data_IF_500869224597
#
_entry.id   IF_500869224597
#
_cell.length_a   1.000
_cell.length_b   1.000
_cell.length_c   1.000
_cell.angle_alpha   90.00
_cell.angle_beta   90.00
_cell.angle_gamma   90.00
#
_symmetry.space_group_name_H-M   'P 1'
#
loop_
_entity.id
_entity.type
_entity.pdbx_description
1 polymer ?
#
# COMPACT_ATOMS: atom_id res chain seq x y z
N UNK A 1 5.02 21.65 -23.47
CA UNK A 1 3.33 20.31 -23.83
C UNK A 1 2.76 20.48 -22.66
N UNK A 2 2.11 21.55 -22.57
CA UNK A 2 0.69 21.39 -22.30
C UNK A 2 -0.33 20.55 -21.82
N UNK A 3 -0.41 19.55 -21.27
CA UNK A 3 -1.36 18.50 -21.20
C UNK A 3 -2.29 18.96 -20.37
N UNK A 4 -3.71 18.59 -20.64
CA UNK A 4 -4.82 18.87 -20.00
C UNK A 4 -4.97 17.38 -19.32
N UNK A 5 -5.55 17.73 -18.31
CA UNK A 5 -5.83 16.92 -16.89
C UNK A 5 -6.74 15.83 -17.34
N UNK A 6 -7.51 16.11 -18.67
CA UNK A 6 -8.07 15.16 -19.05
C UNK A 6 -7.57 13.91 -19.98
N UNK A 7 -6.13 14.64 -20.59
CA UNK A 7 -5.91 13.89 -21.33
C UNK A 7 -4.56 12.69 -20.60
N UNK A 8 -4.11 13.33 -19.56
CA UNK A 8 -3.12 12.37 -18.39
C UNK A 8 -4.41 11.49 -17.86
N UNK A 9 -5.47 12.15 -17.82
CA UNK A 9 -6.50 10.48 -16.82
C UNK A 9 -6.66 9.27 -17.87
N UNK A 10 -6.67 10.16 -19.23
CA UNK A 10 -6.55 8.79 -20.13
C UNK A 10 -6.22 8.18 -20.52
N UNK A 11 -4.55 8.60 -20.63
CA UNK A 11 -3.12 7.82 -20.78
C UNK A 11 -2.75 6.99 -19.16
N UNK A 12 -3.43 7.66 -18.47
CA UNK A 12 -3.40 6.39 -17.10
C UNK A 12 -4.25 5.57 -17.20
N UNK A 13 -5.58 5.28 -17.56
CA UNK A 13 -6.21 4.63 -18.12
C UNK A 13 -5.95 3.30 -19.21
N UNK A 14 -5.37 3.64 -20.06
CA UNK A 14 -4.71 2.97 -20.83
C UNK A 14 -3.62 2.30 -20.67
N UNK A 15 -2.55 3.03 -19.92
CA UNK A 15 -1.31 1.73 -19.01
C UNK A 15 -1.74 0.90 -17.73
N UNK A 16 -3.36 1.47 -17.24
CA UNK A 16 -3.82 0.50 -16.37
C UNK A 16 -3.93 -0.89 -17.60
N UNK A 17 -5.09 -0.42 -18.52
CA UNK A 17 -5.78 -1.57 -19.33
C UNK A 17 -4.56 -2.35 -19.90
N UNK A 18 -3.45 -1.96 -20.29
CA UNK A 18 -2.17 -2.74 -20.49
C UNK A 18 -1.32 -3.05 -19.62
N UNK A 19 -2.08 -3.52 -18.56
CA UNK A 19 -0.97 -3.87 -17.38
C UNK A 19 0.53 -3.51 -17.08
N UNK A 20 0.48 -2.23 -17.16
CA UNK A 20 1.80 -1.53 -17.18
C UNK A 20 1.87 -0.61 -15.91
N UNK A 21 0.83 -0.39 -15.37
CA UNK A 21 0.75 0.19 -13.67
C UNK A 21 -0.86 -0.19 -13.32
N UNK A 22 -1.23 0.12 -11.78
CA UNK A 22 -2.23 -0.17 -11.50
C UNK A 22 -2.20 1.22 -10.38
N UNK A 23 -3.68 1.23 -9.68
CA UNK A 23 -3.86 2.20 -9.21
C UNK A 23 -4.41 1.80 -7.72
N UNK A 24 -3.54 2.31 -6.55
CA UNK A 24 -3.68 2.30 -5.37
C UNK A 24 -4.70 3.45 -4.94
N UNK A 25 -6.32 3.27 -4.56
CA UNK A 25 -7.22 4.92 -4.44
C UNK A 25 -6.85 5.49 -2.66
N UNK A 26 -7.24 6.44 -2.61
CA UNK A 26 -7.10 6.69 -0.43
C UNK A 26 -8.55 6.19 -0.33
N UNK A 27 -8.40 5.45 0.82
CA UNK A 27 -9.29 5.10 2.05
C UNK A 27 -10.31 6.11 2.41
N UNK A 28 -11.63 5.68 2.30
CA UNK A 28 -12.47 7.23 2.51
C UNK A 28 -13.61 6.11 2.77
N UNK A 29 -14.53 6.29 3.86
CA UNK A 29 -15.82 5.96 4.72
C UNK A 29 -16.92 6.26 3.65
N UNK A 30 -16.47 7.84 3.09
CA UNK A 30 -17.23 7.88 1.70
C UNK A 30 -16.77 8.21 0.51
N UNK A 31 -17.41 7.07 -0.37
CA UNK A 31 -16.75 6.49 -2.05
C UNK A 31 -16.75 7.66 -2.39
N UNK A 32 -17.90 9.09 -2.70
CA UNK A 32 -17.51 10.05 -3.44
C UNK A 32 -16.55 11.08 -2.94
N UNK A 33 -16.16 11.21 -1.64
CA UNK A 33 -14.71 11.96 -1.17
C UNK A 33 -13.53 10.89 -1.76
N UNK A 34 -13.65 9.86 -1.43
CA UNK A 34 -12.63 8.60 -2.29
C UNK A 34 -12.07 9.25 -3.61
N UNK A 35 -13.09 9.35 -4.34
CA UNK A 35 -13.03 9.93 -5.96
C UNK A 35 -12.42 11.24 -6.75
N UNK A 36 -12.47 12.09 -4.84
CA UNK A 36 -11.96 13.47 -5.92
C UNK A 36 -10.49 13.30 -5.54
N UNK A 37 -9.66 12.73 -4.50
CA UNK A 37 -7.88 12.56 -4.40
C UNK A 37 -7.44 11.78 -5.23
N UNK A 38 -6.17 11.81 -5.47
CA UNK A 38 -5.52 11.56 -6.21
C UNK A 38 -5.01 10.39 -5.92
N UNK A 39 -5.02 9.23 -6.57
CA UNK A 39 -4.71 7.94 -6.97
C UNK A 39 -2.86 7.66 -6.68
N UNK A 40 -2.58 7.39 -5.90
CA UNK A 40 -0.93 6.55 -5.92
C UNK A 40 -0.80 5.74 -7.05
N UNK A 41 0.37 5.49 -7.77
CA UNK A 41 0.26 5.03 -9.53
C UNK A 41 1.84 4.08 -8.87
N UNK A 42 1.39 2.53 -9.29
CA UNK A 42 2.60 1.88 -9.08
C UNK A 42 2.54 1.12 -10.31
N UNK A 43 3.95 0.96 -10.51
CA UNK A 43 4.58 -0.24 -11.68
C UNK A 43 4.06 -1.57 -11.70
N UNK A 44 4.04 -2.43 -12.39
CA UNK A 44 3.92 -4.26 -12.63
C UNK A 44 5.29 -4.75 -12.58
N UNK A 45 5.97 -4.14 -13.15
CA UNK A 45 7.58 -3.98 -13.37
C UNK A 45 8.46 -3.33 -13.08
N UNK A 46 9.00 -3.57 -12.06
CA UNK A 46 9.39 -2.69 -10.84
C UNK A 46 11.35 -2.21 -11.69
N UNK A 47 11.42 -2.63 -13.04
CA UNK A 47 12.71 -2.22 -13.41
C UNK A 47 11.96 -1.03 -14.17
N UNK A 48 10.78 -0.55 -14.49
CA UNK A 48 10.00 0.82 -14.74
C UNK A 48 10.15 1.62 -13.71
N UNK A 49 10.56 1.58 -12.50
CA UNK A 49 10.67 2.72 -11.67
C UNK A 49 11.89 3.10 -11.41
N UNK A 50 11.77 4.27 -12.46
CA UNK A 50 13.46 5.22 -12.76
C UNK A 50 13.40 5.88 -11.43
N UNK A 51 13.65 5.98 -10.13
CA UNK A 51 13.64 6.60 -9.27
C UNK A 51 14.84 6.63 -8.69
N UNK A 52 15.78 7.06 -8.20
CA UNK A 52 17.05 7.59 -7.91
C UNK A 52 16.78 7.02 -5.82
N UNK A 53 15.43 7.22 -5.60
CA UNK A 53 14.94 7.24 -4.08
C UNK A 53 14.73 5.62 -4.02
N UNK A 54 15.69 4.82 -3.29
CA UNK A 54 15.30 3.23 -3.37
C UNK A 54 13.94 3.17 -2.46
N UNK A 55 13.68 4.14 -1.57
CA UNK A 55 12.16 4.02 -0.80
C UNK A 55 11.31 3.53 -1.99
N UNK A 56 11.11 4.52 -2.65
CA UNK A 56 9.96 4.85 -4.06
C UNK A 56 10.31 3.31 -4.72
N UNK A 57 11.03 2.74 -5.08
CA UNK A 57 11.22 1.28 -5.69
C UNK A 57 11.15 0.17 -4.99
N UNK A 58 11.41 0.24 -3.39
CA UNK A 58 10.95 -0.24 -2.42
C UNK A 58 9.00 -0.40 -2.12
N UNK A 59 8.94 0.00 -1.82
CA UNK A 59 7.78 0.45 -1.80
C UNK A 59 6.39 0.42 -3.17
N UNK A 60 7.16 0.44 -4.07
CA UNK A 60 6.25 -0.57 -5.66
C UNK A 60 6.28 -1.97 -5.46
N UNK A 61 7.56 -2.20 -5.08
CA UNK A 61 7.79 -4.00 -4.96
C UNK A 61 6.77 -4.02 -3.51
N UNK A 62 6.79 -3.79 -2.40
CA UNK A 62 5.71 -3.98 -1.61
C UNK A 62 3.85 -3.90 -2.24
N UNK A 63 3.79 -2.69 -2.53
CA UNK A 63 2.72 -2.43 -3.20
C UNK A 63 2.45 -3.73 -4.63
N UNK A 64 3.43 -4.39 -5.27
CA UNK A 64 3.20 -5.46 -6.39
C UNK A 64 2.84 -6.71 -5.56
N UNK A 65 3.25 -6.88 -4.46
CA UNK A 65 2.72 -8.38 -4.10
C UNK A 65 2.12 -8.09 -3.13
N UNK A 66 1.66 -7.01 -2.42
CA UNK A 66 -0.08 -6.84 -1.76
C UNK A 66 -0.72 -7.69 -2.60
N UNK A 67 -0.81 -6.13 -4.09
CA UNK A 67 -2.05 -6.43 -4.94
C UNK A 67 -2.20 -8.18 -5.30
N UNK A 68 -0.74 -8.65 -5.78
CA UNK A 68 -0.83 -9.97 -6.16
C UNK A 68 -1.23 -10.91 -5.29
N UNK A 69 -1.19 -10.73 -3.87
CA UNK A 69 -1.69 -11.53 -2.64
C UNK A 69 -3.35 -11.19 -2.41
N UNK A 70 -3.67 -10.23 -2.72
CA UNK A 70 -4.80 -9.92 -2.87
C UNK A 70 -5.81 -10.35 -3.90
N UNK A 71 -5.33 -10.61 -5.01
CA UNK A 71 -5.75 -11.09 -6.52
C UNK A 71 -5.92 -12.85 -5.90
N UNK A 72 -4.84 -13.30 -5.44
CA UNK A 72 -4.93 -14.82 -5.36
C UNK A 72 -5.91 -14.88 -4.22
N UNK A 73 -6.12 -14.17 -3.21
CA UNK A 73 -7.63 -14.42 -2.30
C UNK A 73 -8.45 -14.17 -3.05
N UNK A 74 -9.15 -13.22 -3.50
CA UNK A 74 -10.32 -13.24 -4.55
C UNK A 74 -10.36 -14.57 -5.08
N UNK A 75 -9.25 -14.76 -6.44
CA UNK A 75 -9.28 -15.92 -7.41
C UNK A 75 -9.65 -17.41 -6.49
N UNK A 76 -8.58 -18.10 -5.27
CA UNK A 76 -8.81 -18.99 -4.91
C UNK A 76 -9.75 -19.24 -3.57
N UNK A 77 -9.90 -18.22 -3.14
CA UNK A 77 -10.67 -18.26 -1.96
C UNK A 77 -12.25 -17.73 -2.22
N UNK A 78 -12.56 -17.25 -3.02
CA UNK A 78 -13.53 -15.91 -3.12
C UNK A 78 -13.74 -15.02 -1.92
N UNK A 79 -12.79 -14.28 -1.45
CA UNK A 79 -12.66 -13.16 -0.33
C UNK A 79 -12.82 -11.98 -1.26
N UNK A 80 -13.17 -11.00 -0.51
CA UNK A 80 -13.62 -9.43 -0.95
C UNK A 80 -12.43 -8.47 -0.52
N UNK A 81 -11.75 -8.48 -1.31
CA UNK A 81 -10.37 -8.18 -0.73
C UNK A 81 -10.37 -6.00 -0.67
N UNK A 82 -9.50 -5.80 -0.64
CA UNK A 82 -9.03 -4.33 -0.80
C UNK A 82 -8.10 -3.65 -0.66
N UNK A 83 -7.82 -2.52 -1.68
CA UNK A 83 -6.39 -2.21 -1.18
C UNK A 83 -6.26 -0.42 -1.66
N UNK A 84 -6.07 -0.10 -0.50
CA UNK A 84 -5.94 1.78 -0.18
C UNK A 84 -4.33 2.35 0.41
N UNK A 85 -4.88 3.13 0.21
CA UNK A 85 -3.57 4.45 1.35
C UNK A 85 -4.70 5.34 1.85
N UNK A 86 -4.06 5.76 3.31
CA UNK A 86 -4.67 6.75 3.94
C UNK A 86 -3.95 8.20 3.71
N UNK A 87 -4.69 8.85 3.50
CA UNK A 87 -4.51 10.06 4.19
C UNK A 87 -5.41 11.41 4.52
N UNK A 88 -5.06 11.82 5.85
CA UNK A 88 -5.98 12.44 6.38
C UNK A 88 -5.39 14.39 5.97
N UNK A 89 -6.24 14.91 6.38
CA UNK A 89 -6.51 16.47 6.51
C UNK A 89 -5.39 17.02 6.54
N UNK A 90 -4.77 16.63 7.74
CA UNK A 90 -3.14 17.11 8.02
C UNK A 90 -1.98 16.91 7.08
N UNK A 91 -2.35 15.71 6.54
CA UNK A 91 -0.85 15.33 5.46
C UNK A 91 -0.40 14.16 6.12
N UNK A 92 -1.12 13.80 7.53
CA UNK A 92 -0.20 11.79 7.87
C UNK A 92 -0.91 11.25 7.15
N UNK A 93 0.06 10.19 6.75
CA UNK A 93 -0.17 9.35 5.30
C UNK A 93 0.19 8.09 6.05
N UNK A 94 -0.20 6.79 5.33
CA UNK A 94 0.11 5.68 5.89
C UNK A 94 0.08 5.09 3.84
N UNK A 95 1.41 4.28 3.86
CA UNK A 95 1.29 3.67 2.34
C UNK A 95 -0.04 2.44 2.08
N UNK A 96 -0.22 1.84 2.87
CA UNK A 96 -1.08 0.71 2.64
C UNK A 96 -2.38 1.09 3.48
N UNK A 97 -3.39 0.64 3.27
CA UNK A 97 -4.86 0.15 4.29
C UNK A 97 -5.39 -1.32 3.46
N UNK A 98 -5.49 -2.57 4.15
CA UNK A 98 -5.64 -3.49 3.08
C UNK A 98 -6.79 -4.01 3.79
N UNK A 99 -7.91 -5.35 3.27
CA UNK A 99 -8.36 -6.24 3.62
C UNK A 99 -8.28 -7.13 2.90
N UNK A 100 -8.38 -8.11 3.90
CA UNK A 100 -8.25 -10.07 3.11
C UNK A 100 -9.83 -10.29 2.47
N UNK A 101 -10.39 -9.34 3.29
CA UNK A 101 -11.80 -10.11 2.96
C UNK A 101 -12.16 -11.46 4.16
N UNK A 102 -11.08 -11.58 5.00
CA UNK A 102 -11.09 -12.64 5.54
C UNK A 102 -12.39 -12.72 6.91
N UNK A 103 -13.06 -13.38 7.50
CA UNK A 103 -14.25 -13.40 8.31
C UNK A 103 -13.03 -13.28 9.60
N UNK A 104 -13.75 -12.37 10.69
CA UNK A 104 -13.20 -12.09 11.63
C UNK A 104 -12.05 -11.39 11.94
N UNK A 105 -10.98 -11.31 10.76
CA UNK A 105 -10.01 -10.09 10.24
C UNK A 105 -10.08 -8.93 9.93
N UNK A 106 -9.09 -8.17 11.00
CA UNK A 106 -9.35 -6.63 11.04
C UNK A 106 -8.78 -6.08 9.80
N UNK A 107 -9.15 -4.88 8.86
CA UNK A 107 -8.09 -4.39 8.16
C UNK A 107 -6.75 -4.19 8.64
N UNK A 108 -5.77 -4.27 7.95
CA UNK A 108 -4.11 -4.25 7.95
C UNK A 108 -3.84 -2.75 7.44
N UNK A 109 -3.05 -2.13 8.25
CA UNK A 109 -2.20 -0.49 7.71
C UNK A 109 -0.50 -1.26 7.67
N UNK A 110 -0.11 -0.54 6.25
CA UNK A 110 1.01 -0.87 6.49
C UNK A 110 1.90 0.32 5.92
N UNK A 111 3.36 0.27 6.46
CA UNK A 111 4.29 1.39 6.28
C UNK A 111 5.56 0.66 5.57
N UNK A 112 6.13 1.64 4.73
CA UNK A 112 7.04 1.03 4.21
C UNK A 112 8.45 1.53 4.61
N UNK A 113 9.52 1.09 5.01
CA UNK A 113 10.43 2.16 5.51
C UNK A 113 11.62 1.28 4.59
N UNK A 114 12.95 2.05 3.57
CA UNK A 114 14.06 1.95 3.37
C UNK A 114 15.14 1.37 4.58
N UNK A 115 15.14 2.19 5.45
CA UNK A 115 15.79 2.03 6.76
C UNK A 115 15.38 2.57 7.87
N UNK A 116 14.99 1.93 8.85
CA UNK A 116 14.10 2.35 10.24
C UNK A 116 14.66 1.81 11.20
N UNK A 117 14.42 2.15 12.64
CA UNK A 117 14.27 1.33 13.86
C UNK A 117 13.54 1.60 14.59
N UNK A 118 12.73 2.55 14.42
CA UNK A 118 11.82 2.54 15.22
C UNK A 118 10.32 3.12 14.50
N UNK A 119 8.70 2.84 14.79
CA UNK A 119 7.88 3.21 14.54
C UNK A 119 7.03 3.85 13.58
N UNK A 120 7.32 4.39 12.51
CA UNK A 120 6.48 5.55 12.23
C UNK A 120 5.12 6.26 12.82
N UNK A 121 5.48 7.56 13.26
CA UNK A 121 4.63 8.81 13.72
C UNK A 121 3.10 8.44 13.06
N UNK A 122 3.52 8.22 11.78
CA UNK A 122 1.64 8.44 10.84
C UNK A 122 1.44 7.44 10.96
N UNK A 123 1.66 5.80 11.48
CA UNK A 123 1.90 4.82 11.71
C UNK A 123 1.01 4.13 12.81
N UNK A 124 1.48 5.26 14.11
CA UNK A 124 1.15 5.08 15.21
C UNK A 124 -0.48 5.69 15.52
N UNK A 125 -0.22 6.84 14.66
CA UNK A 125 -1.22 8.09 15.08
C UNK A 125 -2.48 7.29 14.47
N UNK A 126 -2.46 6.27 13.09
CA UNK A 126 -3.38 5.96 12.71
C UNK A 126 -4.64 4.35 13.47
N UNK A 127 -3.37 3.65 13.53
CA UNK A 127 -3.15 2.44 14.67
C UNK A 127 -4.29 3.04 15.74
N UNK A 128 -3.87 4.35 16.83
CA UNK A 128 -4.31 4.40 17.88
C UNK A 128 -6.33 4.87 17.95
N UNK A 129 -6.37 5.14 16.26
CA UNK A 129 -7.76 6.14 15.77
C UNK A 129 -8.87 5.10 14.72
N UNK A 130 -7.76 3.50 14.48
CA UNK A 130 -8.33 3.04 14.19
C UNK A 130 -8.62 1.38 14.28
N UNK A 131 -9.65 0.40 14.24
CA UNK A 131 -9.35 -0.49 15.08
C UNK A 131 -9.03 -1.76 13.75
N UNK A 132 -7.08 -1.48 13.93
CA UNK A 132 -6.87 -2.09 12.55
C UNK A 132 -5.54 -2.53 12.96
N UNK A 133 -5.00 -3.74 12.54
CA UNK A 133 -3.32 -3.76 12.69
C UNK A 133 -2.60 -3.38 12.08
N UNK A 134 -1.22 -2.86 12.54
CA UNK A 134 -0.47 -2.15 12.57
C UNK A 134 0.89 -2.74 11.54
N UNK A 135 1.73 -2.99 10.42
CA UNK A 135 2.91 -3.33 10.27
C UNK A 135 3.51 -2.19 9.45
N UNK A 136 5.11 -2.39 10.11
CA UNK A 136 5.86 -1.75 9.45
C UNK A 136 7.08 -2.35 8.72
N UNK A 137 7.05 -2.43 7.58
CA UNK A 137 7.67 -3.06 6.59
C UNK A 137 9.00 -2.64 6.33
N UNK A 138 10.74 -3.39 6.98
CA UNK A 138 11.98 -2.61 6.30
C UNK A 138 12.48 -3.50 5.60
N UNK A 139 13.05 -2.68 4.40
CA UNK A 139 14.06 -3.06 3.53
C UNK A 139 15.70 -3.49 4.13
N UNK A 140 16.40 -2.78 4.56
CA UNK A 140 17.32 -3.12 5.42
C UNK A 140 17.13 -3.70 6.84
N UNK A 141 16.13 -4.10 6.82
CA UNK A 141 15.59 -4.58 8.48
C UNK A 141 16.07 -6.16 8.43
N UNK A 142 16.93 -6.72 9.98
CA UNK A 142 17.01 -7.75 9.74
C UNK A 142 16.75 -8.46 10.92
N UNK A 143 15.76 -7.94 12.45
CA UNK A 143 14.72 -8.53 13.34
C UNK A 143 13.71 -8.10 13.19
N UNK A 144 12.80 -8.77 13.53
CA UNK A 144 11.49 -8.44 14.18
C UNK A 144 11.39 -7.38 15.45
N UNK A 145 10.32 -6.54 15.60
CA UNK A 145 10.17 -5.32 16.61
C UNK A 145 9.28 -5.61 17.00
N UNK A 146 8.84 -5.31 17.99
CA UNK A 146 7.51 -4.66 18.90
C UNK A 146 7.22 -3.64 19.69
N UNK A 147 6.79 -2.71 18.53
CA UNK A 147 6.22 -1.23 19.08
C UNK A 147 5.16 -1.09 19.87
N UNK A 148 4.79 -1.16 21.11
CA UNK A 148 3.28 -1.08 21.03
C UNK A 148 2.39 -2.38 20.30
N UNK A 149 1.56 -2.08 19.79
CA UNK A 149 0.48 -2.44 18.77
C UNK A 149 1.36 -2.29 17.44
N UNK A 150 2.39 -1.87 17.10
CA UNK A 150 2.90 -1.74 15.73
C UNK A 150 3.99 -3.43 15.41
N UNK A 151 3.65 -3.81 15.01
CA UNK A 151 4.92 -4.99 14.74
C UNK A 151 5.93 -4.40 13.16
N UNK A 152 7.28 -4.08 13.39
CA UNK A 152 8.00 -4.16 12.61
C UNK A 152 8.57 -5.27 12.22
N UNK A 153 9.04 -5.87 10.75
CA UNK A 153 9.25 -6.80 10.15
C UNK A 153 10.28 -6.72 9.26
N UNK A 154 11.43 -7.45 9.06
CA UNK A 154 11.76 -6.92 7.66
C UNK A 154 10.92 -7.57 6.44
N UNK A 155 11.84 -7.07 5.42
CA UNK A 155 10.95 -6.89 4.17
C UNK A 155 10.78 -8.59 3.93
N UNK A 156 12.10 -9.38 3.61
CA UNK A 156 11.91 -10.77 3.62
C UNK A 156 10.82 -11.97 4.02
N UNK A 157 10.54 -11.74 5.54
CA UNK A 157 9.56 -12.21 6.64
C UNK A 157 7.95 -11.86 5.97
N UNK A 158 8.18 -10.64 5.46
CA UNK A 158 6.79 -10.04 5.37
C UNK A 158 6.60 -10.33 3.84
N UNK A 159 7.32 -10.40 2.57
CA UNK A 159 7.46 -11.24 1.77
C UNK A 159 6.89 -12.41 1.43
N UNK A 160 7.65 -13.12 2.32
CA UNK A 160 7.52 -14.73 2.43
C UNK A 160 6.19 -14.97 3.50
N UNK A 161 5.33 -14.46 4.12
CA UNK A 161 4.44 -14.29 4.67
C UNK A 161 2.93 -14.52 3.95
N UNK A 162 3.12 -13.76 2.64
CA UNK A 162 2.52 -13.59 1.54
C UNK A 162 2.10 -14.97 1.00
N UNK A 163 0.67 -15.42 0.39
CA UNK A 163 0.42 -16.72 -0.20
C UNK A 163 0.49 -16.66 -1.72
N UNK A 164 1.21 -16.28 -2.11
CA UNK A 164 1.50 -16.31 -3.58
C UNK A 164 3.30 -16.15 -4.16
#
# INVERSE_FOLDING_TARGET
LEISPKTVKRYIEILERMYLIFRVTPFHKNIARAILKEPKIYFFDIGLVQSEDPGARFENLIALHLIKHLHYLEDTKGYSTALHYIRDKQGHEVDFYYTTGKKGEKPSILEVKYSEQSASKNLVYFQERLNVSATQVVYKGNRTFQHGAIRSIPAIDFLSSLAC
#
